data_IF_142988591412
#
_entry.id   IF_142988591412
#
_cell.length_a   1.000
_cell.length_b   1.000
_cell.length_c   1.000
_cell.angle_alpha   90.00
_cell.angle_beta   90.00
_cell.angle_gamma   90.00
#
_symmetry.space_group_name_H-M   'P 1'
#
loop_
_entity.id
_entity.type
_entity.pdbx_description
1 polymer ?
#
# COMPACT_ATOMS: atom_id res chain seq x y z
N UNK A 1 3.73 -4.55 17.83
CA UNK A 1 3.10 -4.31 16.93
C UNK A 1 3.04 -3.20 16.28
N UNK A 2 2.53 -2.90 15.22
CA UNK A 2 3.56 -1.07 14.30
C UNK A 2 2.12 -0.10 14.60
N UNK A 3 1.20 -0.64 15.37
CA UNK A 3 -0.14 -0.06 15.44
C UNK A 3 -0.04 1.40 15.91
N UNK A 4 0.43 1.90 17.06
CA UNK A 4 0.74 2.90 17.82
C UNK A 4 1.35 3.63 17.03
N UNK A 5 2.18 3.26 16.33
CA UNK A 5 2.95 4.17 15.55
C UNK A 5 2.54 4.74 14.33
N UNK A 6 1.95 3.42 13.30
CA UNK A 6 1.38 4.28 12.32
C UNK A 6 -0.14 4.97 12.80
N UNK A 7 -0.47 5.07 13.77
CA UNK A 7 -1.49 6.13 14.44
C UNK A 7 -1.05 7.25 14.72
N UNK A 8 0.18 7.22 15.24
CA UNK A 8 0.91 8.61 15.84
C UNK A 8 0.99 8.80 14.36
N UNK A 9 1.86 8.43 13.29
CA UNK A 9 1.87 9.06 11.95
C UNK A 9 0.60 9.36 11.24
N UNK A 10 -0.43 8.79 11.49
CA UNK A 10 -1.83 9.46 11.09
C UNK A 10 -1.63 10.63 11.80
N UNK A 11 -2.07 10.94 13.31
CA UNK A 11 -2.44 11.90 13.54
C UNK A 11 -1.10 13.16 13.86
N UNK A 12 -0.31 12.53 13.25
CA UNK A 12 0.50 13.81 13.00
C UNK A 12 0.08 14.84 11.71
N UNK A 13 -0.62 14.65 11.44
CA UNK A 13 -0.85 14.98 10.35
C UNK A 13 0.01 15.60 8.97
N UNK A 14 1.01 14.76 8.82
CA UNK A 14 2.15 14.99 7.54
C UNK A 14 1.81 14.55 6.69
N UNK A 15 1.34 13.19 6.49
CA UNK A 15 0.61 12.79 5.61
C UNK A 15 -0.53 13.22 4.80
N UNK A 16 -1.90 12.90 5.54
CA UNK A 16 -2.91 13.40 4.83
C UNK A 16 -3.47 14.80 5.11
N UNK A 17 -2.63 15.17 5.79
CA UNK A 17 -2.72 16.78 6.38
C UNK A 17 -3.86 16.62 7.95
N UNK A 18 -4.35 17.64 8.63
CA UNK A 18 -5.27 17.42 9.52
C UNK A 18 -6.38 16.31 9.68
N UNK A 19 -6.24 15.55 10.69
CA UNK A 19 -7.42 14.62 10.83
C UNK A 19 -8.29 14.80 12.10
N UNK A 20 -9.72 15.32 11.86
CA UNK A 20 -10.71 15.04 12.70
C UNK A 20 -10.78 14.16 13.65
N UNK A 21 -10.57 12.70 13.05
CA UNK A 21 -10.90 11.54 13.96
C UNK A 21 -10.43 10.39 12.94
N UNK A 22 -10.33 9.11 14.00
CA UNK A 22 -9.56 8.26 13.49
C UNK A 22 -10.58 7.14 13.95
N UNK A 23 -11.20 5.65 13.67
CA UNK A 23 -12.07 4.75 14.09
C UNK A 23 -11.05 3.16 13.36
N UNK A 24 -10.70 2.00 14.19
CA UNK A 24 -10.18 0.89 13.34
C UNK A 24 -10.62 0.31 14.70
N UNK A 25 -10.66 -0.91 14.06
CA UNK A 25 -10.97 -2.51 14.41
C UNK A 25 -9.93 -3.56 13.85
N UNK A 26 -9.91 -4.20 14.61
CA UNK A 26 -8.60 -5.30 14.77
C UNK A 26 -9.63 -6.71 14.30
N UNK A 27 -9.40 -7.51 13.32
CA UNK A 27 -9.92 -9.16 13.11
C UNK A 27 -9.10 -9.77 12.62
N UNK A 28 -9.48 -10.76 14.13
CA UNK A 28 -8.25 -11.74 13.39
C UNK A 28 -8.82 -12.74 12.10
N UNK A 29 -7.74 -12.67 11.13
CA UNK A 29 -8.51 -13.94 9.75
C UNK A 29 -8.08 -15.30 10.45
N UNK A 30 -8.73 -15.77 9.30
CA UNK A 30 -8.62 -17.44 9.45
C UNK A 30 -7.45 -17.81 9.59
N UNK A 31 -6.16 -17.52 9.26
CA UNK A 31 -4.89 -18.09 9.45
C UNK A 31 -4.40 -17.03 10.82
N UNK A 32 -4.88 -16.95 11.78
CA UNK A 32 -4.75 -16.16 12.73
C UNK A 32 -3.82 -14.51 13.07
N UNK A 33 -4.11 -14.27 11.98
CA UNK A 33 -3.23 -12.64 11.64
C UNK A 33 -4.47 -11.84 12.33
N UNK A 34 -3.78 -10.63 12.48
CA UNK A 34 -4.48 -9.47 13.01
C UNK A 34 -4.40 -8.44 11.39
N UNK A 35 -5.98 -8.53 11.13
CA UNK A 35 -5.99 -7.65 10.13
C UNK A 35 -7.02 -6.32 10.61
N UNK A 36 -6.63 -5.25 9.81
CA UNK A 36 -6.82 -3.79 10.44
C UNK A 36 -7.40 -2.84 9.73
N UNK A 37 -9.06 -2.65 10.11
CA UNK A 37 -9.53 -1.61 8.99
C UNK A 37 -9.42 -0.33 10.24
N UNK A 38 -8.86 0.70 9.23
CA UNK A 38 -8.83 1.80 9.50
C UNK A 38 -9.71 3.24 8.96
N UNK A 39 -10.21 3.61 9.60
CA UNK A 39 -11.59 4.72 8.89
C UNK A 39 -10.65 5.96 9.47
N UNK A 40 -10.42 6.49 8.70
CA UNK A 40 -9.45 8.83 8.90
C UNK A 40 -10.60 9.64 8.86
N UNK A 41 -10.82 10.38 9.87
CA UNK A 41 -11.42 11.57 8.53
C UNK A 41 -10.50 12.92 8.43
N UNK A 42 -10.01 13.50 7.29
CA UNK A 42 -9.53 14.21 7.39
C UNK A 42 -10.11 15.99 7.50
N UNK A 43 -9.67 16.71 8.09
CA UNK A 43 -10.37 17.98 8.14
C UNK A 43 -10.21 18.79 6.80
N UNK A 44 -11.23 19.26 6.21
CA UNK A 44 -11.27 19.94 5.18
C UNK A 44 -10.89 21.47 5.53
N UNK A 45 -9.32 21.47 5.38
CA UNK A 45 -8.90 22.81 5.77
C UNK A 45 -8.86 23.84 4.45
N UNK A 46 -9.62 24.12 3.89
CA UNK A 46 -10.18 24.73 2.36
C UNK A 46 -9.25 24.42 1.44
N UNK A 47 -9.17 22.84 1.46
CA UNK A 47 -8.40 22.72 0.23
C UNK A 47 -8.96 21.47 -0.50
N UNK A 48 -9.55 21.47 -2.15
CA UNK A 48 -10.06 20.51 -2.29
C UNK A 48 -9.03 19.47 -2.28
N UNK A 49 -10.32 17.85 -1.67
CA UNK A 49 -9.49 16.50 -2.13
C UNK A 49 -9.49 16.40 -3.81
N UNK A 50 -8.70 16.57 -4.37
CA UNK A 50 -8.93 16.01 -5.82
C UNK A 50 -8.20 14.35 -6.26
N UNK A 51 -8.89 13.72 -7.43
CA UNK A 51 -8.21 12.49 -7.72
C UNK A 51 -6.58 12.38 -7.28
N UNK A 52 -5.75 13.35 -8.01
CA UNK A 52 -4.34 13.27 -8.20
C UNK A 52 -4.20 13.38 -6.51
N UNK A 53 -4.64 14.27 -5.90
CA UNK A 53 -4.69 14.20 -3.94
C UNK A 53 -4.36 12.73 -3.58
N UNK A 54 -5.43 12.23 -3.86
CA UNK A 54 -5.77 10.51 -3.68
C UNK A 54 -4.81 9.73 -3.94
N UNK A 55 -4.48 9.68 -5.43
CA UNK A 55 -3.41 8.66 -6.52
C UNK A 55 -1.84 9.27 -5.48
N UNK A 56 -1.87 10.16 -5.20
CA UNK A 56 -0.61 10.50 -4.35
C UNK A 56 -0.54 10.00 -3.16
N UNK A 57 -1.33 10.32 -2.23
CA UNK A 57 -1.64 9.74 -0.77
C UNK A 57 -1.80 8.30 -1.00
N UNK A 58 -2.53 7.35 -1.74
CA UNK A 58 -2.55 6.22 -1.75
C UNK A 58 -2.51 5.61 -3.03
N UNK A 59 -0.48 5.28 -3.25
CA UNK A 59 -0.25 4.63 -4.45
C UNK A 59 -0.17 2.95 -3.54
N UNK A 60 0.22 2.14 -4.80
CA UNK A 60 0.99 0.74 -4.22
C UNK A 60 2.13 0.70 -5.54
N UNK A 61 3.07 1.03 -5.00
CA UNK A 61 4.80 1.02 -5.95
C UNK A 61 5.53 0.45 -5.49
N UNK A 62 6.07 -0.28 -6.32
CA UNK A 62 7.35 -0.83 -6.31
C UNK A 62 8.46 0.11 -6.42
N UNK A 63 9.48 0.29 -5.84
CA UNK A 63 10.33 1.33 -5.35
C UNK A 63 11.40 0.72 -6.54
N UNK A 64 12.72 2.24 -7.13
CA UNK A 64 13.30 1.99 -7.95
C UNK A 64 14.88 0.92 -7.22
N UNK A 65 15.15 0.14 -7.92
CA UNK A 65 16.52 -0.65 -6.76
C UNK A 65 17.80 0.21 -7.03
N UNK A 66 17.79 1.41 -7.37
CA UNK A 66 19.05 2.39 -7.58
C UNK A 66 18.51 3.41 -6.59
N UNK A 67 17.35 4.10 -6.88
CA UNK A 67 17.29 5.38 -6.09
C UNK A 67 17.03 4.66 -4.55
N UNK A 68 16.37 3.69 -4.21
CA UNK A 68 15.67 2.78 -2.87
C UNK A 68 15.94 1.48 -2.69
N UNK A 69 17.01 0.78 -2.97
CA UNK A 69 17.54 -0.91 -3.29
C UNK A 69 17.05 -1.71 -1.85
N UNK A 70 16.62 -0.56 -0.68
CA UNK A 70 16.05 -1.26 0.59
C UNK A 70 14.97 -1.39 0.39
N UNK A 71 14.24 -0.15 0.28
CA UNK A 71 12.77 -0.54 -0.26
C UNK A 71 12.20 -1.79 -1.13
N UNK A 72 13.25 -1.22 -2.75
CA UNK A 72 12.53 -2.41 -3.41
C UNK A 72 12.86 -3.96 -2.92
N UNK A 73 13.92 -4.42 -1.93
CA UNK A 73 14.20 -6.02 -1.52
C UNK A 73 12.80 -6.16 -0.47
N UNK A 74 12.61 -4.92 0.66
CA UNK A 74 11.44 -5.09 1.45
C UNK A 74 10.00 -5.44 0.52
N UNK A 75 9.80 -4.49 -0.44
CA UNK A 75 8.60 -5.05 -1.09
C UNK A 75 8.93 -6.34 -1.71
N UNK A 76 9.94 -6.37 -2.75
CA UNK A 76 9.65 -7.45 -3.63
C UNK A 76 9.73 -8.94 -2.66
N UNK A 77 10.05 -9.28 -1.48
CA UNK A 77 10.50 -10.00 -0.78
C UNK A 77 9.07 -10.47 0.42
N UNK A 78 7.91 -9.38 0.56
CA UNK A 78 7.05 -9.07 1.53
C UNK A 78 5.78 -8.74 1.00
N UNK A 79 5.94 -8.05 -0.19
CA UNK A 79 4.60 -7.09 -0.74
C UNK A 79 4.33 -8.32 -1.95
N UNK A 80 5.12 -8.90 -3.03
CA UNK A 80 4.94 -9.20 -4.04
C UNK A 80 4.57 -10.64 -3.99
N UNK A 81 3.44 -11.58 -4.80
CA UNK A 81 3.51 -12.86 -4.13
C UNK A 81 4.32 -13.36 -5.56
N UNK A 82 4.63 -14.77 -4.66
CA UNK A 82 5.17 -15.57 -6.24
C UNK A 82 4.53 -15.81 -6.55
N UNK A 83 5.31 -16.48 -8.17
CA UNK A 83 4.09 -16.86 -9.20
C UNK A 83 3.38 -18.06 -8.73
N UNK A 84 2.22 -17.81 -9.42
CA UNK A 84 0.85 -18.58 -9.05
C UNK A 84 1.30 -19.95 -9.57
N UNK A 85 2.41 -20.28 -10.18
CA UNK A 85 2.97 -21.93 -10.41
C UNK A 85 1.54 -22.83 -11.43
N UNK A 86 1.63 -23.93 -11.43
CA UNK A 86 1.10 -25.02 -12.45
C UNK A 86 -0.74 -24.25 -12.54
N UNK A 87 -0.98 -23.77 -11.46
CA UNK A 87 -2.34 -23.31 -11.16
C UNK A 87 -3.30 -22.91 -12.26
N UNK A 88 -2.25 -21.65 -12.90
CA UNK A 88 -2.52 -21.08 -14.09
C UNK A 88 -1.50 -20.15 -14.87
N UNK A 89 -1.06 -20.99 -15.96
CA UNK A 89 -0.03 -19.98 -16.57
C UNK A 89 -0.34 -18.90 -17.24
N UNK A 90 -1.00 -18.46 -17.74
CA UNK A 90 -1.22 -17.32 -18.40
C UNK A 90 -1.56 -16.13 -17.27
N UNK A 91 -1.40 -15.81 -16.15
CA UNK A 91 -1.07 -15.10 -14.78
C UNK A 91 -0.08 -14.39 -15.07
N UNK A 92 -0.26 -12.96 -14.76
CA UNK A 92 1.06 -11.86 -15.24
C UNK A 92 2.14 -12.53 -14.15
N UNK A 93 2.34 -12.84 -13.19
CA UNK A 93 3.09 -13.27 -12.06
C UNK A 93 3.72 -14.36 -13.30
N UNK A 94 3.53 -15.32 -14.00
CA UNK A 94 4.50 -16.25 -14.54
C UNK A 94 4.97 -15.69 -15.47
N UNK A 95 4.84 -14.93 -16.28
CA UNK A 95 5.70 -14.19 -16.82
C UNK A 95 7.86 -14.10 -16.27
N UNK A 96 8.43 -15.10 -16.90
CA UNK A 96 9.76 -14.36 -16.02
C UNK A 96 10.10 -13.21 -16.07
N UNK A 97 9.53 -12.16 -15.61
CA UNK A 97 9.63 -10.72 -15.11
C UNK A 97 10.39 -10.00 -14.33
N UNK A 98 11.61 -11.13 -14.08
CA UNK A 98 12.88 -10.81 -12.91
C UNK A 98 13.31 -8.87 -13.69
N UNK A 99 13.23 -8.61 -14.96
CA UNK A 99 14.05 -8.23 -15.91
C UNK A 99 13.00 -6.86 -16.17
N UNK A 100 11.80 -7.09 -15.88
CA UNK A 100 11.20 -5.82 -16.79
C UNK A 100 9.88 -4.48 -16.12
N UNK A 101 10.24 -5.10 -14.93
CA UNK A 101 9.33 -3.88 -14.00
C UNK A 101 9.82 -2.56 -14.00
N UNK A 102 10.36 -1.93 -14.51
CA UNK A 102 10.48 -0.55 -14.72
C UNK A 102 9.36 0.31 -15.32
N UNK A 103 8.52 0.89 -14.67
CA UNK A 103 7.52 1.47 -15.03
C UNK A 103 6.63 0.66 -16.00
N UNK A 104 5.46 0.46 -14.80
CA UNK A 104 4.29 0.74 -15.07
C UNK A 104 3.12 0.65 -13.94
N UNK A 105 2.42 1.59 -13.70
CA UNK A 105 1.21 2.08 -12.69
C UNK A 105 0.32 0.95 -13.03
N UNK A 106 0.15 -0.13 -12.23
CA UNK A 106 -0.46 -1.00 -12.26
C UNK A 106 -1.99 -0.68 -11.58
N UNK A 107 -2.77 -0.17 -12.71
CA UNK A 107 -4.65 -0.04 -12.50
C UNK A 107 -5.44 -1.14 -12.30
N UNK A 108 -5.49 -1.59 -11.49
CA UNK A 108 -6.24 -2.68 -11.18
C UNK A 108 -8.09 -2.38 -11.20
N UNK A 109 -8.13 -2.91 -12.61
CA UNK A 109 -9.71 -2.61 -12.52
C UNK A 109 -10.79 -3.59 -11.31
N UNK A 110 -11.56 -3.02 -10.86
CA UNK A 110 -12.71 -4.06 -10.09
C UNK A 110 -13.42 -4.55 -10.59
#
# INVERSE_FOLDING_TARGET
>A
MKLEQLLDDLRSGLIFGPISAILYSIEFQKRGLPHMHILTWIEKSGKEITSETIDFWISAEIPDPTIDPLGYVLVAEHMMHGPCGDKNWNCPCMKRAYNKLQSTTAVYDS
#
